data_IF_092596351900
#
_entry.id   IF_092596351900
#
_cell.length_a   1.000
_cell.length_b   1.000
_cell.length_c   1.000
_cell.angle_alpha   90.00
_cell.angle_beta   90.00
_cell.angle_gamma   90.00
#
_symmetry.space_group_name_H-M   'P 1'
#
loop_
_entity.id
_entity.type
_entity.pdbx_description
1 polymer ?
#
# COMPACT_ATOMS: atom_id res chain seq x y z
N UNK A 1 12.34 4.59 10.18
CA UNK A 1 12.14 5.45 10.03
C UNK A 1 12.70 6.66 10.26
N UNK A 2 13.46 7.83 9.02
CA UNK A 2 14.17 8.57 9.79
C UNK A 2 13.40 9.62 9.31
N UNK A 3 13.35 10.61 10.60
CA UNK A 3 12.33 11.95 10.48
C UNK A 3 12.13 12.79 9.21
N UNK A 4 12.92 12.62 8.25
CA UNK A 4 13.09 13.56 7.23
C UNK A 4 12.15 12.84 5.70
N UNK A 5 12.24 10.99 6.08
CA UNK A 5 11.28 10.21 5.18
C UNK A 5 9.50 10.51 5.81
N UNK A 6 9.57 10.57 6.65
CA UNK A 6 8.06 11.03 7.64
C UNK A 6 7.55 12.64 7.03
N UNK A 7 8.44 13.23 7.03
CA UNK A 7 8.24 14.67 7.13
C UNK A 7 7.75 15.27 5.64
N UNK A 8 8.69 14.18 4.57
CA UNK A 8 7.77 14.62 3.39
C UNK A 8 6.95 13.57 3.36
N UNK A 9 6.86 13.07 3.71
CA UNK A 9 5.59 11.88 3.37
C UNK A 9 4.24 12.56 3.81
N UNK A 10 4.12 13.59 4.75
CA UNK A 10 3.50 14.32 5.63
C UNK A 10 3.18 15.35 4.65
N UNK A 11 4.08 15.98 4.05
CA UNK A 11 4.35 17.15 3.00
C UNK A 11 3.24 16.34 2.06
N UNK A 12 3.29 15.23 0.83
CA UNK A 12 2.97 14.67 0.04
C UNK A 12 1.25 14.86 0.73
N UNK A 13 0.69 14.47 1.90
CA UNK A 13 -0.50 14.37 2.24
C UNK A 13 -1.12 15.36 2.57
N UNK A 14 -0.67 16.25 3.13
CA UNK A 14 -0.57 18.30 3.02
C UNK A 14 -1.33 18.48 1.77
N UNK A 15 -0.42 18.23 0.93
CA UNK A 15 -0.40 18.29 -1.07
C UNK A 15 -1.68 17.70 -1.05
N UNK A 16 -2.10 16.82 -0.62
CA UNK A 16 -3.78 16.17 -0.81
C UNK A 16 -4.71 17.08 -0.36
N UNK A 17 -4.53 17.72 0.88
CA UNK A 17 -5.44 18.37 1.47
C UNK A 17 -5.49 19.71 1.17
N UNK A 18 -4.87 20.56 0.27
CA UNK A 18 -4.52 22.20 0.05
C UNK A 18 -4.99 22.16 -1.51
N UNK A 19 -5.17 20.83 -1.94
CA UNK A 19 -5.77 21.30 -4.00
C UNK A 19 -4.73 21.99 -4.46
N UNK A 20 -3.77 21.48 -4.69
CA UNK A 20 -2.45 21.83 -5.19
C UNK A 20 -2.81 20.79 -7.24
N UNK A 21 -3.70 21.96 -7.61
CA UNK A 21 -4.32 21.49 -8.60
C UNK A 21 -4.29 22.32 -9.60
N UNK A 22 -3.95 21.38 -10.70
CA UNK A 22 -3.53 22.05 -12.22
C UNK A 22 -4.82 21.58 -13.39
N UNK A 23 -5.11 22.38 -14.32
CA UNK A 23 -5.51 21.63 -15.57
C UNK A 23 -4.42 21.01 -16.72
N UNK A 24 -4.84 20.00 -16.92
CA UNK A 24 -3.66 19.58 -18.61
C UNK A 24 -3.54 20.46 -19.24
N UNK A 25 -4.43 21.80 -19.65
CA UNK A 25 -4.60 23.01 -20.63
C UNK A 25 -3.34 23.83 -19.97
N UNK A 26 -3.29 24.09 -18.59
CA UNK A 26 -2.42 25.04 -17.94
C UNK A 26 -0.79 24.47 -17.91
N UNK A 27 -0.72 23.17 -17.84
CA UNK A 27 0.37 22.32 -17.74
C UNK A 27 1.60 22.95 -19.06
N UNK A 28 0.76 22.30 -20.10
CA UNK A 28 1.45 22.77 -21.26
C UNK A 28 1.60 24.38 -21.53
N UNK A 29 0.91 25.47 -20.82
CA UNK A 29 1.29 26.67 -21.26
C UNK A 29 1.87 27.41 -20.52
N UNK A 30 1.93 27.35 -19.33
CA UNK A 30 3.29 27.89 -17.96
C UNK A 30 4.02 27.19 -17.16
N UNK A 31 5.01 27.44 -16.71
CA UNK A 31 5.90 26.85 -16.22
C UNK A 31 5.61 26.53 -14.51
N UNK A 32 4.77 27.76 -13.87
CA UNK A 32 3.76 28.22 -12.54
C UNK A 32 4.39 27.15 -11.55
N UNK A 33 3.76 25.86 -12.55
CA UNK A 33 3.30 24.70 -11.99
C UNK A 33 5.03 24.11 -11.21
N UNK A 34 5.96 24.40 -11.70
CA UNK A 34 6.59 23.99 -10.82
C UNK A 34 7.19 24.72 -9.63
N UNK A 35 7.26 25.94 -9.38
CA UNK A 35 6.88 26.36 -8.31
C UNK A 35 6.30 25.42 -7.22
N UNK A 36 5.15 25.48 -7.41
CA UNK A 36 3.81 24.19 -6.20
C UNK A 36 4.51 23.39 -6.35
N UNK A 37 5.01 22.49 -7.44
CA UNK A 37 5.48 20.99 -7.29
C UNK A 37 6.81 21.38 -5.99
N UNK A 38 7.48 22.24 -6.74
CA UNK A 38 8.87 22.25 -5.40
C UNK A 38 8.46 22.57 -4.03
N UNK A 39 6.91 23.17 -3.80
CA UNK A 39 6.55 23.50 -2.51
C UNK A 39 6.20 22.54 -1.90
N UNK A 40 5.25 21.70 -2.52
CA UNK A 40 4.30 20.87 -2.09
C UNK A 40 4.67 19.38 -2.27
N UNK A 41 5.85 19.11 -3.13
CA UNK A 41 6.57 17.96 -3.41
C UNK A 41 5.50 17.01 -4.15
N UNK A 42 4.13 17.70 -4.87
CA UNK A 42 3.08 17.03 -5.12
C UNK A 42 2.42 17.77 -6.19
N UNK A 43 1.43 17.55 -7.10
CA UNK A 43 0.58 18.35 -7.82
C UNK A 43 -0.30 16.95 -8.50
N UNK A 44 -1.81 17.48 -8.45
CA UNK A 44 -2.80 16.80 -9.15
C UNK A 44 -2.96 17.48 -10.15
N UNK A 45 -3.19 16.77 -11.73
CA UNK A 45 -3.47 17.13 -12.93
C UNK A 45 -4.62 16.45 -13.27
N UNK A 46 -5.30 17.88 -13.88
CA UNK A 46 -6.73 17.52 -14.26
C UNK A 46 -6.79 17.94 -15.81
N UNK A 47 -7.90 16.78 -16.05
CA UNK A 47 -8.50 16.86 -17.23
C UNK A 47 -9.83 16.67 -17.20
N UNK A 48 -10.86 18.12 -17.85
CA UNK A 48 -12.13 17.98 -17.40
C UNK A 48 -12.64 17.65 -16.41
N UNK A 49 -12.13 18.71 -15.32
CA UNK A 49 -12.49 18.19 -13.66
C UNK A 49 -12.12 17.05 -13.37
N UNK A 50 -11.89 15.76 -13.61
CA UNK A 50 -11.19 14.53 -13.60
C UNK A 50 -9.90 14.24 -13.12
N UNK A 51 -9.26 13.67 -12.16
CA UNK A 51 -7.94 13.05 -11.53
C UNK A 51 -7.22 12.87 -13.18
N UNK A 52 -6.56 13.10 -13.57
CA UNK A 52 -5.76 12.26 -14.76
C UNK A 52 -4.52 12.02 -14.36
N UNK A 53 -3.68 12.60 -13.86
CA UNK A 53 -2.22 12.30 -13.06
C UNK A 53 -2.10 12.75 -11.77
N UNK A 54 -1.28 12.17 -10.75
CA UNK A 54 -0.53 12.98 -9.67
C UNK A 54 0.93 12.74 -10.15
N UNK A 55 1.48 14.01 -9.92
CA UNK A 55 2.66 14.53 -9.85
C UNK A 55 3.09 14.65 -8.73
N UNK A 56 4.79 13.78 -8.63
CA UNK A 56 5.37 13.92 -7.36
C UNK A 56 6.77 14.25 -7.75
N UNK A 57 7.63 14.97 -7.30
CA UNK A 57 9.21 14.88 -7.21
C UNK A 57 9.90 13.74 -6.47
N UNK A 58 10.81 13.48 -7.46
CA UNK A 58 11.72 12.33 -7.22
C UNK A 58 11.69 12.09 -6.01
N UNK A 59 12.24 12.91 -5.15
CA UNK A 59 12.38 12.61 -3.46
C UNK A 59 11.45 12.34 -2.66
N UNK A 60 10.08 13.00 -3.33
CA UNK A 60 9.27 12.61 -2.61
C UNK A 60 8.77 11.03 -2.86
N UNK A 61 8.67 10.78 -4.17
CA UNK A 61 8.42 9.70 -5.40
C UNK A 61 9.09 8.43 -3.70
N UNK A 62 10.47 8.63 -3.64
CA UNK A 62 11.06 7.69 -2.72
C UNK A 62 10.86 7.56 -1.60
N UNK A 63 10.59 9.13 -0.79
CA UNK A 63 10.23 8.76 0.32
C UNK A 63 8.69 7.99 0.76
N UNK A 64 7.83 7.67 -0.41
CA UNK A 64 6.93 7.35 -0.33
C UNK A 64 6.50 5.62 -0.55
N UNK A 65 7.77 5.16 -1.33
CA UNK A 65 7.94 3.99 -1.53
C UNK A 65 9.07 3.20 -0.34
N UNK A 66 9.86 4.16 0.38
CA UNK A 66 10.17 3.56 1.74
C UNK A 66 9.19 3.58 2.41
N UNK A 67 8.18 4.39 2.35
CA UNK A 67 7.11 4.22 3.70
C UNK A 67 6.45 3.06 3.50
N UNK A 68 6.09 3.07 2.39
CA UNK A 68 5.11 1.93 2.03
C UNK A 68 6.25 0.47 2.94
N UNK A 69 7.47 0.26 1.85
CA UNK A 69 8.02 -0.86 2.25
C UNK A 69 8.33 -0.80 3.84
N UNK A 70 8.52 0.27 4.42
CA UNK A 70 8.38 -0.15 6.33
C UNK A 70 7.45 -0.44 6.69
N UNK A 71 5.60 0.24 6.45
CA UNK A 71 4.51 -0.57 6.60
C UNK A 71 4.75 -1.85 6.21
N UNK A 72 4.75 -2.32 5.44
CA UNK A 72 4.48 -3.66 5.41
C UNK A 72 5.24 -4.38 5.82
N UNK A 73 6.62 -4.22 6.04
CA UNK A 73 7.52 -4.92 6.85
C UNK A 73 7.14 -4.85 8.30
N UNK A 74 6.48 -3.60 8.90
CA UNK A 74 5.52 -3.36 10.05
C UNK A 74 4.68 -4.44 10.71
N UNK A 75 3.48 -4.36 9.23
CA UNK A 75 2.89 -4.88 9.45
C UNK A 75 2.84 -6.69 8.92
N UNK A 76 4.25 -7.20 8.72
CA UNK A 76 4.56 -8.70 8.72
C UNK A 76 5.09 -8.98 10.27
N UNK A 77 5.70 -8.15 10.97
CA UNK A 77 6.55 -8.07 12.08
C UNK A 77 5.19 -8.28 13.21
N UNK A 78 3.91 -7.61 12.76
CA UNK A 78 2.74 -7.67 13.47
C UNK A 78 2.24 -9.16 13.65
N UNK A 79 2.07 -9.24 12.07
CA UNK A 79 1.50 -10.82 11.91
C UNK A 79 2.02 -12.13 12.90
N UNK A 80 3.92 -11.90 12.62
CA UNK A 80 4.46 -12.76 13.36
C UNK A 80 4.30 -12.42 14.67
N UNK A 81 3.98 -11.63 15.38
CA UNK A 81 3.77 -11.40 16.77
C UNK A 81 2.53 -11.99 17.58
N UNK A 82 1.54 -11.96 16.45
CA UNK A 82 0.20 -12.45 16.76
C UNK A 82 0.14 -14.15 16.56
N UNK A 83 1.24 -14.33 15.52
CA UNK A 83 1.10 -15.90 15.54
C UNK A 83 1.82 -16.51 16.51
N UNK A 84 3.14 -15.92 16.93
CA UNK A 84 3.59 -15.86 18.88
C UNK A 84 2.79 -15.88 19.55
N UNK A 85 2.25 -15.39 19.73
CA UNK A 85 1.12 -14.49 20.90
C UNK A 85 0.18 -15.69 21.10
N UNK A 86 -0.41 -16.52 19.96
CA UNK A 86 -1.78 -17.57 19.52
C UNK A 86 -1.10 -18.95 20.02
N UNK A 87 0.16 -18.93 20.55
CA UNK A 87 1.15 -20.39 20.87
C UNK A 87 1.24 -19.94 21.98
N UNK A 88 1.65 -18.90 22.62
CA UNK A 88 1.81 -18.49 24.03
C UNK A 88 0.67 -18.93 24.76
N UNK A 89 0.95 -20.04 25.10
CA UNK A 89 -0.50 -20.99 25.95
C UNK A 89 -0.80 -21.90 25.69
N UNK A 90 -0.58 -22.22 24.37
CA UNK A 90 -0.77 -23.87 23.81
C UNK A 90 0.22 -24.67 24.94
N UNK A 91 -0.54 -25.12 25.65
CA UNK A 91 0.21 -26.69 26.37
C UNK A 91 -0.10 -27.51 25.10
N UNK A 92 -0.70 -27.88 24.84
CA UNK A 92 -1.07 -29.11 23.19
C UNK A 92 0.07 -28.57 22.12
N UNK A 93 1.44 -28.95 21.87
CA UNK A 93 2.31 -28.59 20.97
C UNK A 93 1.54 -29.49 20.00
N UNK A 94 0.74 -29.32 19.15
CA UNK A 94 1.03 -30.64 17.63
C UNK A 94 1.73 -31.15 16.92
N UNK A 95 2.44 -32.13 17.05
CA UNK A 95 3.28 -32.86 16.17
C UNK A 95 3.69 -32.04 14.80
N UNK A 96 5.07 -31.71 14.47
CA UNK A 96 5.41 -31.64 13.15
C UNK A 96 4.32 -32.28 12.23
N UNK A 97 3.78 -33.65 12.12
CA UNK A 97 3.14 -34.22 11.04
C UNK A 97 1.98 -34.32 11.43
N UNK A 98 1.54 -33.55 12.31
CA UNK A 98 -0.21 -33.03 12.69
C UNK A 98 -0.29 -31.90 12.37
N UNK A 99 0.48 -31.03 12.13
CA UNK A 99 0.76 -30.06 11.51
C UNK A 99 0.91 -29.77 10.27
N UNK A 100 1.29 -30.60 9.36
CA UNK A 100 1.72 -31.14 7.88
C UNK A 100 0.57 -31.49 7.40
N UNK A 101 -0.26 -32.13 8.14
CA UNK A 101 -1.32 -32.94 7.85
C UNK A 101 -2.37 -31.96 7.45
N UNK A 102 -2.94 -31.24 8.80
CA UNK A 102 -3.51 -29.36 9.04
C UNK A 102 -3.54 -28.35 8.01
N UNK A 103 -2.27 -28.31 7.26
CA UNK A 103 -1.86 -27.40 6.40
C UNK A 103 -1.97 -28.08 5.64
N UNK A 104 -2.07 -29.49 4.98
CA UNK A 104 -2.55 -29.82 3.74
C UNK A 104 -4.09 -30.12 3.44
N UNK A 105 -4.30 -30.24 4.72
CA UNK A 105 -5.91 -30.30 4.38
C UNK A 105 -6.52 -29.14 4.26
N UNK A 106 -6.06 -27.57 4.67
CA UNK A 106 -6.42 -26.25 4.72
C UNK A 106 -5.96 -26.36 3.03
N UNK A 107 -5.46 -26.58 2.44
CA UNK A 107 -4.76 -25.84 1.22
C UNK A 107 -6.06 -27.06 0.30
N UNK A 108 -6.16 -27.96 0.51
CA UNK A 108 -7.32 -28.92 -0.25
C UNK A 108 -8.54 -27.94 -0.36
N UNK A 109 -9.17 -27.27 1.05
CA UNK A 109 -10.37 -26.62 1.14
C UNK A 109 -10.41 -25.87 0.37
N UNK A 110 -9.32 -25.24 0.21
CA UNK A 110 -9.13 -23.83 -0.88
C UNK A 110 -9.26 -23.62 -2.37
N UNK A 111 -8.44 -24.89 -2.32
CA UNK A 111 -8.23 -25.49 -3.79
C UNK A 111 -9.77 -25.83 -4.30
N UNK A 112 -10.59 -26.01 -3.39
CA UNK A 112 -12.07 -26.71 -3.57
C UNK A 112 -12.62 -25.79 -3.41
N UNK A 113 -12.68 -24.65 -2.47
CA UNK A 113 -13.45 -23.45 -2.80
C UNK A 113 -13.10 -22.93 -3.85
N UNK A 114 -12.09 -22.48 -4.03
CA UNK A 114 -11.42 -21.80 -5.82
C UNK A 114 -12.46 -23.10 -6.32
N UNK A 115 -12.00 -24.00 -6.79
CA UNK A 115 -12.59 -24.54 -7.93
C UNK A 115 -14.22 -24.38 -7.99
N UNK A 116 -14.82 -24.80 -6.71
CA UNK A 116 -16.42 -24.02 -6.79
C UNK A 116 -16.84 -22.87 -7.20
N UNK A 117 -15.87 -21.88 -7.05
CA UNK A 117 -16.12 -20.14 -7.84
C UNK A 117 -15.50 -20.78 -9.24
N UNK A 118 -14.68 -21.29 -9.58
CA UNK A 118 -14.38 -21.61 -11.37
C UNK A 118 -15.28 -21.92 -11.75
N UNK A 119 -15.93 -23.67 -11.33
CA UNK A 119 -17.05 -24.08 -12.04
C UNK A 119 -18.46 -23.77 -11.94
N UNK A 120 -18.79 -22.41 -11.38
CA UNK A 120 -19.81 -21.91 -10.57
C UNK A 120 -20.17 -20.49 -11.43
N UNK A 121 -19.31 -20.40 -13.09
CA UNK A 121 -19.36 -19.30 -13.31
C UNK A 121 -20.37 -20.21 -15.07
N UNK A 122 -20.77 -21.54 -15.11
CA UNK A 122 -21.47 -21.79 -15.80
C UNK A 122 -23.19 -22.00 -16.20
N UNK A 123 -23.96 -20.87 -15.26
CA UNK A 123 -25.49 -21.44 -15.62
C UNK A 123 -25.94 -19.98 -15.86
#
# INVERSE_FOLDING_TARGET
MSKETLATVEKVRGGFQLDSQIPVTQLARSTAWKGSLAKFSMLQILDRNQTAAIVLTPEAFRAVLTYIDEIEEELESAQVEMLLKAREGMENWESGEELARKAKQSFLERQELLRGLLDGNQQ
#
